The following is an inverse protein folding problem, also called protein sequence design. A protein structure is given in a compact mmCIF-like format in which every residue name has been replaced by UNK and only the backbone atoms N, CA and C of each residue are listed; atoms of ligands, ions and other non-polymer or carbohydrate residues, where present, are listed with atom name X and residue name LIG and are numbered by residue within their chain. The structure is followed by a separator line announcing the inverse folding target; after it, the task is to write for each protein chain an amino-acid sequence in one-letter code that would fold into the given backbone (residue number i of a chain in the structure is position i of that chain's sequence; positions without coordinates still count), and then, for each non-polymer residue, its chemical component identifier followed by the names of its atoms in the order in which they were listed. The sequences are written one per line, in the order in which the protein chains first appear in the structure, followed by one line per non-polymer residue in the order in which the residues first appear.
data_IF_768405354005
#
_entry.id   IF_768405354005
#
_cell.length_a   1.000
_cell.length_b   1.000
_cell.length_c   1.000
_cell.angle_alpha   90.00
_cell.angle_beta   90.00
_cell.angle_gamma   90.00
#
_symmetry.space_group_name_H-M   'P 1'
#
loop_
_entity.id
_entity.type
_entity.pdbx_description
1 polymer ?
#
# COMPACT_ATOMS: atom_id res chain seq x y z
N UNK A 1 26.42 11.03 6.75
CA UNK A 1 25.30 10.68 6.51
C UNK A 1 24.28 9.74 6.70
N UNK A 2 24.06 9.78 7.92
CA UNK A 2 23.02 8.73 8.34
C UNK A 2 22.17 7.84 7.97
N UNK A 3 22.45 6.58 7.44
CA UNK A 3 21.12 6.29 6.69
C UNK A 3 19.98 6.44 7.57
N UNK A 4 19.50 7.05 6.73
CA UNK A 4 17.80 7.14 7.32
C UNK A 4 17.08 6.01 7.09
N UNK A 5 16.12 5.11 8.22
CA UNK A 5 15.51 4.58 8.08
C UNK A 5 14.44 4.71 7.14
N UNK A 6 14.17 3.50 5.91
CA UNK A 6 12.95 3.81 5.35
C UNK A 6 11.42 3.97 5.66
N UNK A 7 10.77 4.57 5.12
CA UNK A 7 9.64 5.13 5.73
C UNK A 7 8.39 4.15 6.17
N UNK A 8 8.73 3.03 5.67
CA UNK A 8 7.52 1.88 5.98
C UNK A 8 7.92 0.46 6.88
N UNK A 9 9.21 1.41 7.57
CA UNK A 9 9.65 0.44 8.18
C UNK A 9 9.75 1.40 9.89
N UNK A 10 9.65 2.75 9.71
CA UNK A 10 9.63 3.32 11.02
C UNK A 10 8.52 2.93 11.87
N UNK A 11 8.85 2.85 12.95
CA UNK A 11 7.77 2.63 14.17
C UNK A 11 6.34 3.53 14.18
N UNK A 12 5.25 2.55 14.96
CA UNK A 12 4.43 3.47 15.07
C UNK A 12 3.72 2.29 15.68
N UNK A 13 3.57 3.14 17.37
CA UNK A 13 2.88 2.44 18.30
C UNK A 13 4.00 0.86 18.38
N UNK A 14 5.18 0.49 18.11
CA UNK A 14 5.81 -0.53 18.57
C UNK A 14 5.95 -1.58 17.44
N UNK A 15 5.10 -1.25 16.30
CA UNK A 15 5.47 -1.87 15.48
C UNK A 15 5.54 -1.27 13.88
N UNK A 16 6.18 -1.20 12.66
CA UNK A 16 6.57 -0.69 11.97
C UNK A 16 5.13 -0.83 10.99
N UNK A 17 5.39 0.70 10.34
CA UNK A 17 4.33 1.23 9.11
C UNK A 17 3.90 0.22 8.19
N UNK A 18 4.71 -0.50 7.49
CA UNK A 18 4.30 -2.04 7.03
C UNK A 18 3.30 -3.13 7.70
N UNK A 19 3.99 -3.15 8.56
CA UNK A 19 3.88 -4.30 9.96
C UNK A 19 1.59 -4.44 10.21
N UNK A 20 1.52 -2.87 9.97
CA UNK A 20 0.55 -1.81 10.73
C UNK A 20 -0.80 -2.14 9.38
N UNK A 21 -0.20 -1.96 8.10
CA UNK A 21 -1.11 -2.26 6.94
C UNK A 21 -1.48 -3.78 6.98
N UNK A 22 -0.37 -4.76 6.81
CA UNK A 22 -0.15 -6.35 6.88
C UNK A 22 -1.69 -6.55 7.49
N UNK A 23 -1.20 -5.80 8.96
CA UNK A 23 -1.94 -6.63 10.17
C UNK A 23 -3.85 -6.19 10.21
N UNK A 24 -4.76 -4.84 9.58
CA UNK A 24 -5.23 -4.58 8.92
C UNK A 24 -5.74 -5.37 7.83
N UNK A 25 -5.51 -5.78 6.55
CA UNK A 25 -6.06 -6.41 5.79
C UNK A 25 -5.78 -7.92 5.86
N UNK A 26 -5.04 -8.30 6.69
CA UNK A 26 -5.07 -9.65 7.26
C UNK A 26 -6.72 -9.63 8.54
N UNK A 27 -6.57 -8.64 9.11
CA UNK A 27 -7.98 -9.06 10.21
C UNK A 27 -9.13 -8.43 9.45
N UNK A 28 -9.08 -7.78 7.74
CA UNK A 28 -10.54 -8.01 6.89
C UNK A 28 -10.74 -8.73 6.69
N UNK A 29 -9.61 -9.62 6.18
CA UNK A 29 -10.02 -11.06 5.53
C UNK A 29 -8.70 -11.90 5.78
N UNK A 30 -8.83 -12.92 6.86
CA UNK A 30 -7.83 -13.61 7.03
C UNK A 30 -7.32 -14.78 5.80
N UNK A 31 -8.08 -15.03 4.77
CA UNK A 31 -7.75 -15.70 3.70
C UNK A 31 -6.85 -14.93 2.74
N UNK A 32 -6.99 -14.12 2.32
CA UNK A 32 -6.30 -13.12 1.43
C UNK A 32 -4.73 -13.18 1.49
N UNK A 33 -4.23 -13.40 0.00
CA UNK A 33 -2.92 -13.38 0.15
C UNK A 33 -2.23 -12.27 0.00
N UNK A 34 -1.38 -12.00 0.99
CA UNK A 34 -0.71 -10.63 0.97
C UNK A 34 0.40 -10.74 0.56
N UNK A 35 0.83 -9.88 -0.58
CA UNK A 35 2.39 -9.80 -1.13
C UNK A 35 2.94 -8.31 -1.15
N UNK A 36 4.27 -8.55 0.09
CA UNK A 36 4.80 -7.40 0.06
C UNK A 36 5.70 -7.44 -1.26
N UNK A 37 6.23 -6.22 -1.68
CA UNK A 37 6.86 -5.95 -2.81
C UNK A 37 8.36 -4.68 -2.14
N UNK A 38 9.00 -4.97 -2.12
CA UNK A 38 10.43 -4.46 -1.63
C UNK A 38 11.34 -4.04 -2.41
N UNK A 39 12.23 -3.03 -2.29
CA UNK A 39 13.68 -3.20 -3.11
C UNK A 39 14.85 -4.22 -2.46
N UNK A 40 14.99 -5.02 -3.49
CA UNK A 40 15.85 -6.42 -3.15
C UNK A 40 16.96 -6.28 -1.82
N UNK A 41 17.68 -4.56 -1.82
CA UNK A 41 18.49 -4.37 -0.94
C UNK A 41 17.96 -4.47 0.84
N UNK A 42 15.95 -4.81 0.83
CA UNK A 42 15.42 -3.85 1.94
C UNK A 42 14.66 -5.19 2.55
N UNK A 43 14.61 -6.67 1.54
CA UNK A 43 14.20 -7.77 2.26
C UNK A 43 14.56 -8.59 3.12
N UNK A 44 16.00 -8.59 3.41
CA UNK A 44 16.46 -9.42 4.37
C UNK A 44 16.43 -8.31 5.70
N UNK A 45 16.12 -6.61 5.71
CA UNK A 45 16.00 -6.04 6.67
C UNK A 45 14.47 -6.41 6.99
N UNK A 46 13.72 -6.32 6.74
CA UNK A 46 12.47 -6.41 6.63
C UNK A 46 12.03 -7.88 7.04
N UNK A 47 12.84 -9.18 7.38
CA UNK A 47 12.81 -10.39 7.69
C UNK A 47 13.52 -10.38 9.12
N UNK A 48 14.48 -8.95 9.47
CA UNK A 48 14.78 -9.39 10.59
C UNK A 48 13.43 -8.64 11.67
N UNK A 49 12.94 -7.19 10.79
CA UNK A 49 12.17 -6.36 11.59
C UNK A 49 11.05 -7.40 11.82
N UNK A 50 10.04 -8.47 10.94
CA UNK A 50 9.20 -8.83 11.75
C UNK A 50 9.86 -10.07 12.51
N UNK A 51 10.79 -10.65 12.95
CA UNK A 51 11.39 -11.28 13.86
C UNK A 51 11.16 -10.71 14.98
N UNK A 52 11.65 -9.12 14.86
CA UNK A 52 11.91 -8.39 16.22
C UNK A 52 10.62 -7.56 16.63
N UNK A 53 9.80 -7.28 15.78
CA UNK A 53 8.06 -7.11 16.15
C UNK A 53 7.01 -7.81 15.96
N UNK A 54 7.17 -9.38 15.95
CA UNK A 54 6.19 -10.31 15.79
C UNK A 54 5.45 -10.12 14.87
N UNK A 55 5.73 -10.09 13.95
CA UNK A 55 5.01 -9.95 13.00
C UNK A 55 4.48 -11.23 12.03
N UNK A 56 3.35 -11.48 12.31
CA UNK A 56 3.49 -13.14 12.35
C UNK A 56 1.67 -13.08 11.35
N UNK A 57 1.54 -11.78 10.58
CA UNK A 57 0.83 -12.27 9.14
C UNK A 57 1.54 -12.67 8.04
N UNK A 58 0.58 -13.75 7.98
CA UNK A 58 1.35 -15.11 6.44
C UNK A 58 1.33 -13.71 5.04
N UNK A 59 2.74 -13.18 4.53
CA UNK A 59 2.79 -12.70 3.45
C UNK A 59 4.25 -13.19 2.49
N UNK A 60 3.95 -12.92 1.41
CA UNK A 60 5.14 -13.21 0.46
C UNK A 60 5.44 -12.05 0.20
N UNK A 61 7.11 -12.32 -0.15
CA UNK A 61 8.02 -10.50 -0.09
C UNK A 61 8.47 -11.41 -1.71
N UNK A 62 8.54 -10.53 -2.33
CA UNK A 62 8.79 -9.98 -3.77
C UNK A 62 9.57 -8.82 -3.83
N UNK A 63 10.67 -9.08 -4.69
CA UNK A 63 11.32 -8.20 -5.45
C UNK A 63 10.83 -6.85 -5.93
N UNK A 64 10.88 -5.68 -5.70
CA UNK A 64 10.46 -4.65 -6.61
C UNK A 64 11.07 -4.68 -7.84
N UNK A 65 10.70 -3.79 -8.63
CA UNK A 65 11.75 -3.09 -9.71
C UNK A 65 11.80 -1.59 -10.17
N UNK A 66 12.48 -1.57 -11.25
CA UNK A 66 12.79 -0.01 -11.04
C UNK A 66 12.27 0.85 -11.09
N UNK A 67 11.07 0.80 -11.24
CA UNK A 67 10.09 1.68 -11.06
C UNK A 67 8.70 1.30 -10.60
N UNK A 68 7.48 1.97 -9.97
CA UNK A 68 6.44 1.90 -9.51
C UNK A 68 5.83 0.92 -9.72
N UNK A 69 5.75 0.36 -11.10
CA UNK A 69 4.65 0.20 -12.73
C UNK A 69 5.30 -1.24 -12.04
N UNK A 70 6.56 -1.11 -12.80
CA UNK A 70 7.64 -2.68 -12.39
C UNK A 70 7.96 -3.68 -10.92
N UNK A 71 8.03 -2.79 -10.02
CA UNK A 71 7.34 -3.12 -8.94
C UNK A 71 5.91 -3.95 -8.84
N UNK A 72 4.76 -2.85 -8.85
CA UNK A 72 3.17 -3.45 -9.45
C UNK A 72 3.47 -4.93 -9.94
N UNK A 73 3.73 -4.89 -11.41
CA UNK A 73 3.81 -5.79 -12.42
C UNK A 73 4.05 -6.93 -11.52
N UNK A 74 5.44 -6.89 -10.97
CA UNK A 74 6.16 -7.94 -9.76
C UNK A 74 5.37 -8.72 -8.83
N UNK A 75 4.70 -7.76 -8.19
CA UNK A 75 3.61 -8.40 -7.23
C UNK A 75 2.42 -8.74 -7.71
N UNK A 76 2.08 -8.27 -9.18
CA UNK A 76 0.79 -9.23 -9.46
C UNK A 76 1.04 -10.64 -10.25
N UNK A 77 2.71 -10.70 -10.70
CA UNK A 77 2.67 -12.01 -11.36
C UNK A 77 2.86 -13.46 -9.97
N UNK A 78 2.89 -12.55 -8.13
CA UNK A 78 3.04 -13.71 -7.96
C UNK A 78 1.75 -14.21 -7.36
N UNK A 79 0.29 -13.58 -7.58
CA UNK A 79 -0.68 -14.04 -7.96
C UNK A 79 -1.26 -15.33 -8.96
N UNK A 80 -1.63 -16.39 -8.02
CA UNK A 80 -1.41 -17.96 -8.62
C UNK A 80 -3.38 -17.83 -8.73
N UNK A 81 -3.85 -16.75 -8.64
CA UNK A 81 -5.70 -17.10 -8.39
C UNK A 81 -5.89 -15.99 -9.10
N UNK A 82 -7.39 -16.19 -9.36
CA UNK A 82 -8.26 -15.21 -10.10
C UNK A 82 -9.17 -14.54 -9.40
N UNK A 83 -9.08 -13.36 -9.03
CA UNK A 83 -9.99 -12.42 -8.17
C UNK A 83 -9.54 -10.66 -7.85
N UNK A 84 -10.23 -9.96 -7.40
CA UNK A 84 -10.11 -8.57 -7.37
C UNK A 84 -8.73 -8.77 -6.05
N UNK A 85 -7.73 -7.74 -6.16
CA UNK A 85 -6.54 -7.52 -6.08
C UNK A 85 -6.55 -5.93 -5.79
N UNK A 86 -6.05 -5.99 -4.44
CA UNK A 86 -5.73 -4.69 -3.62
C UNK A 86 -4.53 -3.81 -3.90
N UNK A 87 -4.03 -2.84 -4.47
CA UNK A 87 -2.49 -2.33 -4.92
C UNK A 87 -2.60 -1.13 -3.22
N UNK A 88 -1.84 -1.36 -2.34
CA UNK A 88 -2.20 -0.86 -1.31
C UNK A 88 -0.92 0.08 -0.81
N UNK A 89 -0.27 1.37 -0.81
CA UNK A 89 1.06 1.79 -0.53
C UNK A 89 1.18 1.46 0.90
N UNK A 90 2.78 0.93 1.26
CA UNK A 90 3.04 0.72 2.15
C UNK A 90 3.42 1.31 3.55
N UNK A 91 3.13 2.75 2.65
CA UNK A 91 3.35 3.96 4.16
C UNK A 91 2.37 4.13 4.37
N UNK A 92 1.09 3.82 4.18
CA UNK A 92 -0.38 4.40 4.57
C UNK A 92 -0.89 3.57 5.57
N UNK A 93 -0.57 3.45 6.97
CA UNK A 93 -1.28 2.61 7.75
C UNK A 93 -2.36 2.65 8.40
N UNK A 94 -3.02 4.15 8.19
CA UNK A 94 -4.54 4.66 8.33
C UNK A 94 -6.00 4.10 7.69
N UNK A 95 -5.32 3.29 6.65
CA UNK A 95 -6.73 2.05 6.09
C UNK A 95 -7.93 1.84 6.62
N UNK A 96 -8.67 1.76 6.49
CA UNK A 96 -9.53 1.16 7.38
C UNK A 96 -10.78 0.33 7.19
N UNK A 97 -11.22 -0.86 7.67
CA UNK A 97 -12.17 -1.82 7.65
C UNK A 97 -13.03 -1.10 6.44
N UNK A 98 -13.77 -0.25 6.73
CA UNK A 98 -14.51 0.59 5.86
C UNK A 98 -14.16 0.75 4.96
N UNK A 99 -13.16 1.31 4.50
CA UNK A 99 -12.71 1.55 3.00
C UNK A 99 -12.29 0.60 2.64
N UNK A 100 -11.45 -1.00 2.94
CA UNK A 100 -11.54 -1.66 2.45
C UNK A 100 -12.80 -2.31 1.82
N UNK A 101 -13.75 -2.52 2.72
CA UNK A 101 -15.25 -3.02 2.26
C UNK A 101 -15.79 -2.77 1.15
N UNK A 102 -15.89 -1.07 0.81
CA UNK A 102 -16.06 -0.15 -0.10
C UNK A 102 -15.67 -0.63 -0.76
N UNK A 103 -14.10 -0.38 -1.10
CA UNK A 103 -13.06 -0.94 -2.14
C UNK A 103 -13.48 -1.99 -2.64
N UNK A 104 -13.80 -3.29 -2.50
CA UNK A 104 -13.89 -4.59 -2.42
C UNK A 104 -15.06 -4.41 -2.99
N UNK A 105 -16.42 -4.16 -2.81
CA UNK A 105 -17.93 -4.32 -3.14
C UNK A 105 -17.65 -3.24 -4.20
N UNK A 106 -17.29 -2.39 -4.51
CA UNK A 106 -16.84 -1.47 -5.59
C UNK A 106 -16.60 -2.01 -6.66
N UNK A 107 -15.34 -2.35 -6.28
CA UNK A 107 -14.73 -2.83 -7.56
C UNK A 107 -15.18 -4.61 -8.04
N UNK A 108 -15.82 -5.32 -7.29
CA UNK A 108 -16.37 -6.07 -7.63
C UNK A 108 -18.09 -5.54 -8.77
N UNK A 109 -18.42 -5.21 -8.00
CA UNK A 109 -19.51 -4.51 -9.00
C UNK A 109 -19.72 -3.52 -10.25
N UNK A 110 -18.11 -2.80 -10.19
CA UNK A 110 -17.91 -1.98 -11.41
C UNK A 110 -16.30 -2.29 -12.27
N UNK A 111 -15.91 -3.20 -11.54
CA UNK A 111 -14.49 -3.40 -12.01
C UNK A 111 -13.29 -3.09 -11.61
N UNK A 112 -13.61 -1.87 -10.97
CA UNK A 112 -12.48 -1.39 -9.86
C UNK A 112 -12.97 -0.20 -9.20
N UNK A 113 -12.20 0.47 -8.74
CA UNK A 113 -12.25 1.07 -6.83
C UNK A 113 -10.99 1.98 -7.21
N UNK A 114 -11.50 3.45 -6.53
CA UNK A 114 -10.31 4.04 -6.16
C UNK A 114 -10.84 5.14 -5.25
N UNK A 115 -9.51 5.07 -4.06
CA UNK A 115 -10.65 5.76 -2.69
C UNK A 115 -10.11 7.27 -2.82
N UNK A 116 -10.97 8.19 -2.52
CA UNK A 116 -10.65 9.75 -2.87
C UNK A 116 -10.86 10.49 -1.51
N UNK A 117 -10.68 11.64 -1.61
CA UNK A 117 -11.17 12.62 -0.64
C UNK A 117 -11.86 13.89 -1.11
N UNK A 118 -12.29 14.56 -1.10
CA UNK A 118 -12.55 15.88 -2.25
C UNK A 118 -11.65 16.70 -1.33
N UNK A 119 -11.37 17.35 -1.84
CA UNK A 119 -10.78 18.77 -1.92
C UNK A 119 -10.91 19.52 -0.79
N UNK A 120 -10.39 20.20 0.08
CA UNK A 120 -11.00 21.29 0.79
C UNK A 120 -9.90 22.71 0.26
N UNK A 121 -8.91 22.38 0.24
CA UNK A 121 -8.42 23.42 -0.67
C UNK A 121 -8.88 23.98 -2.31
N UNK A 122 -8.68 25.40 -2.51
CA UNK A 122 -9.03 25.41 -3.98
C UNK A 122 -7.88 25.69 -4.75
N UNK A 123 -8.16 24.43 -5.92
CA UNK A 123 -7.03 24.26 -7.13
C UNK A 123 -7.33 24.76 -7.74
N UNK A 124 -6.03 25.38 -8.41
CA UNK A 124 -5.58 26.41 -9.69
C UNK A 124 -4.87 25.37 -10.67
N UNK A 125 -5.58 25.39 -11.68
CA UNK A 125 -4.69 24.57 -13.34
C UNK A 125 -3.76 26.17 -14.15
N UNK A 126 -2.49 25.53 -14.27
CA UNK A 126 -1.84 26.83 -14.82
C UNK A 126 -1.27 26.06 -15.88
N UNK A 127 -1.57 27.12 -17.02
CA UNK A 127 -1.54 26.74 -18.32
C UNK A 127 -0.82 27.95 -18.83
N UNK A 128 0.79 27.71 -18.83
CA UNK A 128 1.30 28.62 -19.37
C UNK A 128 1.91 29.65 -18.28
N UNK A 129 1.53 31.11 -18.95
CA UNK A 129 1.35 32.24 -17.84
C UNK A 129 0.03 32.35 -17.30
N UNK A 130 -0.99 31.84 -17.83
CA UNK A 130 -2.45 31.88 -17.06
C UNK A 130 -2.46 30.93 -16.18
N UNK A 131 -3.29 31.00 -14.90
CA UNK A 131 -3.91 30.60 -14.46
C UNK A 131 -5.30 30.45 -14.32
N UNK A 132 -6.16 29.37 -13.65
CA UNK A 132 -7.66 29.53 -13.45
C UNK A 132 -8.15 28.36 -12.22
N UNK A 133 -9.06 28.82 -11.64
CA UNK A 133 -9.54 28.51 -10.30
C UNK A 133 -10.24 27.13 -10.76
N UNK A 134 -10.17 25.84 -10.51
CA UNK A 134 -11.27 24.74 -11.09
C UNK A 134 -12.56 25.37 -9.84
N UNK A 135 -13.54 24.59 -10.51
CA UNK A 135 -14.44 24.60 -9.90
C UNK A 135 -14.56 23.08 -8.58
N UNK A 136 -15.02 22.98 -8.01
CA UNK A 136 -15.34 22.10 -6.74
C UNK A 136 -16.72 21.13 -7.27
#
# INVERSE_FOLDING_TARGET
MGNAVPKQFLLLNGKTVLQRSLEVFAAFDPTMTCIVVLPETQISYWKDLCEKYSCNVPHVVVSGGKERFDSVKNGLKAISTEGIVAVHDGVRPLVTMEMLRNGFETAEKFGSAIPYVDSVDSLRMIDGETSKTLDR
#
